data_IF_963274372480
#
_entry.id   IF_963274372480
#
_cell.length_a   1.000
_cell.length_b   1.000
_cell.length_c   1.000
_cell.angle_alpha   90.00
_cell.angle_beta   90.00
_cell.angle_gamma   90.00
#
_symmetry.space_group_name_H-M   'P 1'
#
loop_
_entity.id
_entity.type
_entity.pdbx_description
1 polymer ?
#
# COMPACT_ATOMS: atom_id res chain seq x y z
N UNK A 1 10.12 -47.16 51.00
CA UNK A 1 10.43 -46.85 52.12
C UNK A 1 11.44 -45.60 51.48
N UNK A 2 11.01 -44.45 52.90
CA UNK A 2 12.22 -43.36 52.48
C UNK A 2 12.68 -42.55 52.19
N UNK A 3 11.60 -41.21 51.97
CA UNK A 3 11.70 -40.16 52.86
C UNK A 3 13.08 -39.47 52.46
N UNK A 4 12.91 -37.98 51.90
CA UNK A 4 13.20 -36.93 52.11
C UNK A 4 14.13 -36.30 53.33
N UNK A 5 14.94 -35.57 53.30
CA UNK A 5 14.86 -34.11 53.71
C UNK A 5 16.20 -33.26 53.00
N UNK A 6 15.09 -31.80 52.41
CA UNK A 6 15.97 -30.37 52.14
C UNK A 6 17.72 -30.09 53.03
N UNK A 7 18.40 -28.94 52.00
CA UNK A 7 18.50 -28.17 52.24
C UNK A 7 18.60 -26.69 51.18
N UNK A 8 18.42 -25.62 51.83
CA UNK A 8 18.88 -24.10 50.89
C UNK A 8 19.59 -23.68 52.31
N UNK A 9 20.40 -22.33 51.71
CA UNK A 9 19.87 -21.15 52.49
C UNK A 9 20.44 -19.96 51.03
N UNK A 10 19.58 -18.96 51.64
CA UNK A 10 19.78 -17.41 51.58
C UNK A 10 21.27 -16.92 50.95
N UNK A 11 20.94 -15.83 50.21
CA UNK A 11 20.88 -14.83 50.27
C UNK A 11 22.50 -13.75 50.15
N UNK A 12 22.28 -13.47 48.87
CA UNK A 12 23.28 -12.16 49.05
C UNK A 12 22.45 -11.16 47.96
N UNK A 13 22.15 -9.73 48.39
CA UNK A 13 22.03 -8.50 47.87
C UNK A 13 23.11 -7.83 47.64
N UNK A 14 23.14 -7.12 46.23
CA UNK A 14 23.99 -5.98 46.22
C UNK A 14 23.72 -5.55 44.57
N UNK A 15 22.80 -4.23 45.03
CA UNK A 15 22.71 -3.40 44.12
C UNK A 15 22.77 -3.27 42.59
N UNK A 16 21.94 -1.73 41.74
CA UNK A 16 21.84 -2.05 40.41
C UNK A 16 23.11 -0.49 40.38
N UNK A 17 24.09 -0.95 39.02
CA UNK A 17 24.41 0.24 37.80
C UNK A 17 23.50 1.74 37.59
N UNK A 18 23.84 2.44 38.21
CA UNK A 18 23.58 4.14 37.29
C UNK A 18 24.26 4.31 36.57
N UNK A 19 23.54 4.80 35.25
CA UNK A 19 24.78 5.60 34.44
C UNK A 19 24.74 6.97 34.80
N UNK A 20 25.83 7.04 35.52
CA UNK A 20 26.86 8.60 35.34
C UNK A 20 26.61 9.59 34.18
N UNK A 21 25.56 10.85 34.76
CA UNK A 21 25.77 12.09 34.23
C UNK A 21 27.12 12.61 34.29
N UNK A 22 28.01 12.46 32.91
CA UNK A 22 29.02 13.84 32.89
C UNK A 22 28.17 15.04 32.24
N UNK A 23 28.55 16.11 33.06
CA UNK A 23 28.02 17.71 32.86
C UNK A 23 29.68 17.95 32.16
N UNK A 24 29.52 18.40 30.85
CA UNK A 24 30.51 18.54 30.52
C UNK A 24 29.99 20.57 29.86
N UNK A 25 30.51 21.62 30.43
CA UNK A 25 30.32 22.86 30.63
C UNK A 25 31.00 23.15 29.12
N UNK A 26 30.94 23.44 28.32
CA UNK A 26 31.69 25.07 26.98
C UNK A 26 30.83 26.08 27.25
N UNK A 27 31.12 27.05 27.40
CA UNK A 27 30.83 28.72 27.27
C UNK A 27 31.20 28.84 25.30
N UNK A 28 30.41 29.67 24.96
CA UNK A 28 30.58 30.56 23.90
C UNK A 28 29.15 31.52 23.60
N UNK A 29 29.21 32.69 24.74
CA UNK A 29 29.37 33.87 24.19
C UNK A 29 28.55 34.00 22.95
N UNK A 30 27.74 35.35 23.02
CA UNK A 30 26.85 36.47 23.04
C UNK A 30 27.71 37.49 21.81
N UNK A 31 26.51 37.27 20.72
CA UNK A 31 26.56 39.03 20.37
C UNK A 31 25.39 39.15 19.80
N UNK A 32 25.05 40.30 20.33
CA UNK A 32 23.60 41.36 19.97
C UNK A 32 24.03 41.89 18.53
N UNK A 33 23.09 42.48 17.83
CA UNK A 33 22.70 43.07 16.37
C UNK A 33 21.69 43.24 15.74
N UNK A 34 20.90 44.12 15.83
CA UNK A 34 20.22 44.63 15.38
C UNK A 34 19.45 45.09 14.00
N UNK A 35 18.36 45.33 14.25
CA UNK A 35 17.76 46.07 12.68
C UNK A 35 18.23 46.29 12.10
N UNK A 36 17.45 46.24 10.88
CA UNK A 36 17.40 47.60 9.81
C UNK A 36 16.56 47.34 8.99
N UNK A 37 15.47 47.81 8.73
CA UNK A 37 14.28 48.31 8.24
C UNK A 37 15.08 48.81 6.79
N UNK A 38 14.94 48.35 5.80
CA UNK A 38 15.26 49.32 4.75
C UNK A 38 13.89 49.07 3.93
N UNK A 39 12.49 50.23 4.25
CA UNK A 39 11.84 51.00 3.05
C UNK A 39 12.82 51.39 2.03
N UNK A 40 12.11 51.13 1.00
CA UNK A 40 12.99 51.87 -0.70
C UNK A 40 11.35 52.29 -1.57
N UNK A 41 10.73 53.34 -1.12
CA UNK A 41 9.77 53.92 -1.88
C UNK A 41 10.91 54.85 -2.81
N UNK A 42 10.25 54.53 -4.36
CA UNK A 42 10.50 55.53 -5.27
C UNK A 42 9.42 55.51 -6.55
N UNK A 43 8.88 56.38 -6.76
CA UNK A 43 7.68 56.93 -7.37
C UNK A 43 8.38 57.07 -8.45
N UNK A 44 7.90 56.93 -9.68
CA UNK A 44 8.01 58.02 -10.86
C UNK A 44 7.18 57.11 -12.27
N UNK A 45 6.33 58.06 -12.65
CA UNK A 45 5.94 58.52 -14.13
C UNK A 45 5.48 57.56 -14.81
N UNK A 46 3.76 57.29 -15.02
CA UNK A 46 3.64 56.82 -16.29
C UNK A 46 3.52 57.83 -17.53
N UNK A 47 3.70 56.74 -18.89
CA UNK A 47 2.93 57.22 -19.98
C UNK A 47 3.31 56.98 -21.43
N UNK A 48 2.77 55.56 -22.64
CA UNK A 48 1.29 54.49 -22.87
C UNK A 48 2.15 54.41 -23.58
N UNK A 49 1.78 53.44 -24.40
CA UNK A 49 0.68 52.52 -25.57
C UNK A 49 1.53 51.19 -25.77
N UNK A 50 1.08 50.35 -25.61
CA UNK A 50 1.03 49.00 -26.65
C UNK A 50 -0.47 48.22 -26.54
N UNK A 51 -1.33 47.53 -27.47
CA UNK A 51 -2.40 46.92 -27.55
C UNK A 51 -2.33 45.54 -27.37
N UNK A 52 -3.11 44.75 -26.65
CA UNK A 52 -3.56 43.69 -27.05
C UNK A 52 -2.21 42.08 -27.37
N UNK A 53 -1.49 41.58 -26.50
CA UNK A 53 -1.60 40.52 -26.59
C UNK A 53 -2.23 39.63 -25.53
N UNK A 54 -3.29 38.59 -26.41
CA UNK A 54 -3.82 37.75 -25.20
C UNK A 54 -2.43 37.30 -24.14
N UNK A 55 -2.56 36.38 -23.05
CA UNK A 55 -1.23 36.06 -22.33
C UNK A 55 -1.47 34.21 -23.08
N UNK A 56 -0.39 34.12 -23.32
CA UNK A 56 -0.46 32.79 -24.01
C UNK A 56 -0.91 32.35 -23.16
N UNK A 57 -1.84 31.26 -23.73
CA UNK A 57 -2.36 30.34 -22.32
C UNK A 57 -1.39 29.08 -21.95
N UNK A 58 -0.49 29.53 -20.89
CA UNK A 58 0.85 28.48 -20.37
C UNK A 58 -0.10 26.62 -20.54
N UNK A 59 0.03 26.47 -21.47
CA UNK A 59 0.15 24.59 -21.73
C UNK A 59 0.40 24.02 -20.49
N UNK A 60 -0.62 24.16 -20.20
CA UNK A 60 -0.17 23.07 -18.39
C UNK A 60 -0.14 22.21 -19.23
N UNK A 61 1.24 21.76 -18.45
CA UNK A 61 1.28 19.71 -18.77
C UNK A 61 0.05 19.01 -18.74
N UNK A 62 -0.48 18.44 -20.13
CA UNK A 62 -1.54 18.12 -19.85
C UNK A 62 -1.51 16.43 -19.27
N UNK A 63 -1.29 16.45 -17.74
CA UNK A 63 -1.00 15.06 -16.86
C UNK A 63 -2.10 13.88 -17.93
N UNK A 64 -1.33 12.94 -17.94
CA UNK A 64 -1.77 11.57 -18.70
C UNK A 64 -3.18 11.48 -17.72
N UNK A 65 -3.23 11.72 -16.47
CA UNK A 65 -4.32 11.29 -15.65
C UNK A 65 -5.22 12.32 -15.87
N UNK A 66 -5.70 12.90 -16.65
CA UNK A 66 -6.44 14.06 -16.71
C UNK A 66 -7.75 13.66 -16.89
N UNK A 67 -7.81 12.53 -17.87
CA UNK A 67 -9.20 12.09 -17.65
C UNK A 67 -9.42 10.39 -16.85
N UNK A 68 -8.96 10.57 -15.45
CA UNK A 68 -9.26 9.52 -14.27
C UNK A 68 -10.82 10.00 -14.26
N UNK A 69 -12.10 9.36 -14.28
CA UNK A 69 -13.38 9.09 -13.29
C UNK A 69 -12.97 9.95 -11.74
N UNK A 70 -13.39 11.01 -11.33
CA UNK A 70 -13.43 11.48 -9.58
C UNK A 70 -13.93 10.49 -8.86
N UNK A 71 -15.04 9.60 -9.34
CA UNK A 71 -14.91 8.04 -8.54
C UNK A 71 -13.76 7.49 -8.31
N UNK A 72 -13.04 6.72 -9.13
CA UNK A 72 -11.90 6.77 -9.26
C UNK A 72 -10.70 7.17 -7.74
N UNK A 73 -10.77 8.00 -7.55
CA UNK A 73 -9.80 9.03 -7.14
C UNK A 73 -10.89 8.86 -5.45
N UNK A 74 -12.01 8.63 -5.35
CA UNK A 74 -12.49 9.05 -3.88
C UNK A 74 -12.28 7.84 -2.66
N UNK A 75 -11.00 8.58 -1.77
CA UNK A 75 -10.74 7.50 -0.65
C UNK A 75 -9.95 7.52 -0.72
N UNK A 76 -8.90 7.89 -2.29
CA UNK A 76 -7.61 6.99 -2.67
C UNK A 76 -6.53 8.06 -1.76
N UNK A 77 -5.39 7.60 -1.17
CA UNK A 77 -4.46 7.95 -0.93
C UNK A 77 -3.15 7.30 -1.50
N UNK A 78 -2.08 8.08 -1.78
CA UNK A 78 -0.93 7.62 -2.39
C UNK A 78 0.16 8.38 -1.79
N UNK A 79 1.08 7.70 -1.20
CA UNK A 79 1.82 8.66 -0.20
C UNK A 79 3.37 7.70 0.53
N UNK A 80 4.36 8.11 1.19
CA UNK A 80 5.92 7.44 1.65
C UNK A 80 5.18 7.71 3.19
N UNK A 81 4.29 8.69 3.41
CA UNK A 81 3.94 9.06 4.83
C UNK A 81 3.20 7.86 5.37
N UNK A 82 2.50 7.96 6.70
CA UNK A 82 1.54 7.08 7.07
C UNK A 82 0.68 7.32 6.29
N UNK A 83 -0.26 6.40 6.17
CA UNK A 83 -2.04 6.56 5.64
C UNK A 83 -2.90 7.01 6.09
N UNK A 84 -3.88 7.78 6.39
CA UNK A 84 -4.85 8.41 7.08
C UNK A 84 -5.91 7.37 7.21
N UNK A 85 -5.68 6.33 8.13
CA UNK A 85 -6.99 5.86 8.49
C UNK A 85 -8.34 6.12 8.74
N UNK A 86 -9.45 6.90 7.97
CA UNK A 86 -10.69 7.52 8.27
C UNK A 86 -11.77 6.89 7.38
N UNK A 87 -13.05 6.84 8.16
CA UNK A 87 -14.19 6.39 7.57
C UNK A 87 -14.81 7.72 6.61
N UNK A 88 -14.60 8.90 6.29
CA UNK A 88 -14.65 9.63 4.87
C UNK A 88 -13.73 9.36 4.01
N UNK A 89 -14.79 9.16 2.76
CA UNK A 89 -13.87 8.99 1.37
C UNK A 89 -13.48 10.28 0.99
N UNK A 90 -12.68 10.86 1.28
CA UNK A 90 -12.46 12.04 1.03
C UNK A 90 -11.60 11.95 -0.77
N UNK A 91 -11.96 12.58 -1.78
CA UNK A 91 -11.35 12.83 -2.99
C UNK A 91 -9.45 12.62 -2.97
N UNK A 92 -8.87 12.05 -2.79
CA UNK A 92 -7.04 11.95 -3.29
C UNK A 92 -6.94 13.55 -3.21
N UNK A 93 -6.04 13.78 -2.86
CA UNK A 93 -5.49 15.22 -2.68
C UNK A 93 -3.75 15.07 -3.51
N UNK A 94 -3.58 16.18 -4.03
CA UNK A 94 -2.58 16.72 -5.28
C UNK A 94 -3.19 15.66 -6.46
N UNK A 95 -2.13 15.90 -7.88
CA UNK A 95 -2.44 15.16 -8.79
C UNK A 95 -1.75 14.06 -8.82
N UNK A 96 -2.41 13.02 -9.69
CA UNK A 96 -1.80 11.67 -9.47
C UNK A 96 -0.11 11.72 -10.18
N UNK A 97 0.96 11.25 -9.37
CA UNK A 97 2.58 11.36 -9.93
C UNK A 97 2.64 10.60 -10.65
N UNK A 98 3.17 10.77 -12.18
CA UNK A 98 3.73 10.16 -13.09
C UNK A 98 4.70 9.46 -12.96
N UNK A 99 5.58 9.72 -11.60
CA UNK A 99 6.71 8.69 -11.50
C UNK A 99 6.74 8.62 -10.08
N UNK A 100 6.96 7.50 -9.52
CA UNK A 100 6.95 6.92 -8.19
C UNK A 100 8.50 6.36 -7.99
N UNK A 101 9.43 7.42 -7.46
CA UNK A 101 11.09 6.61 -7.11
C UNK A 101 10.52 6.02 -6.09
N UNK A 102 11.11 4.85 -5.78
CA UNK A 102 11.38 3.90 -4.91
C UNK A 102 12.72 3.90 -4.80
N UNK A 103 13.37 4.57 -3.07
CA UNK A 103 14.67 4.08 -2.90
C UNK A 103 14.96 2.78 -2.58
N UNK A 104 16.28 2.62 -2.67
CA UNK A 104 16.51 1.34 -2.40
C UNK A 104 17.25 1.13 -0.75
N UNK A 105 17.26 0.14 -0.17
CA UNK A 105 16.94 0.16 1.17
C UNK A 105 16.50 0.38 2.39
N UNK A 106 17.54 1.83 3.43
CA UNK A 106 16.76 2.52 4.24
C UNK A 106 15.56 3.17 3.85
N UNK A 107 14.25 2.59 3.58
CA UNK A 107 13.20 3.82 2.69
C UNK A 107 12.37 3.29 3.82
N UNK A 108 11.06 4.69 3.65
CA UNK A 108 9.97 4.04 3.95
C UNK A 108 8.91 3.42 3.05
N UNK A 109 8.24 2.39 3.14
CA UNK A 109 7.53 1.61 2.00
C UNK A 109 6.30 2.67 1.70
N UNK A 110 6.29 2.63 -0.31
CA UNK A 110 5.26 3.48 -0.13
C UNK A 110 3.78 2.75 -0.46
N UNK A 111 2.75 3.85 0.18
CA UNK A 111 1.46 3.15 0.23
C UNK A 111 0.35 3.28 -1.05
N UNK A 112 -0.22 2.78 -1.25
CA UNK A 112 -1.43 3.09 -1.97
C UNK A 112 -2.86 2.46 -1.24
N UNK A 113 -3.66 3.46 -0.76
CA UNK A 113 -5.23 3.21 -0.21
C UNK A 113 -5.94 3.36 -1.02
N UNK A 114 -6.90 2.70 -1.10
CA UNK A 114 -8.26 2.69 -1.39
C UNK A 114 -9.88 2.07 -1.08
N UNK A 115 -10.91 2.22 -1.09
CA UNK A 115 -12.04 1.38 -0.83
C UNK A 115 -11.78 0.16 -0.47
N UNK A 116 -11.70 -0.54 -1.92
CA UNK A 116 -11.57 -1.87 -1.98
C UNK A 116 -10.42 -2.43 -2.89
N UNK A 117 -10.17 -3.60 -3.02
CA UNK A 117 -9.09 -4.44 -3.90
C UNK A 117 -9.28 -3.72 -5.27
N UNK A 118 -10.28 -4.75 -5.69
CA UNK A 118 -11.13 -3.81 -6.83
C UNK A 118 -11.52 -2.21 -7.12
N UNK A 119 -11.70 -1.78 -6.65
CA UNK A 119 -11.50 -0.11 -6.83
C UNK A 119 -9.99 -0.05 -7.02
N UNK A 120 -8.91 -0.28 -6.62
CA UNK A 120 -7.70 0.07 -6.79
C UNK A 120 -6.90 -0.35 -7.81
N UNK A 121 -7.52 -1.75 -8.15
CA UNK A 121 -6.60 -2.02 -9.55
C UNK A 121 -7.25 -1.27 -10.43
N UNK A 122 -8.70 -1.06 -10.34
CA UNK A 122 -9.36 -0.42 -11.76
C UNK A 122 -8.92 0.87 -11.53
N UNK A 123 -8.63 1.56 -10.57
CA UNK A 123 -8.07 3.12 -10.93
C UNK A 123 -6.47 2.71 -11.42
N UNK A 124 -5.20 1.48 -10.65
CA UNK A 124 -4.06 1.55 -11.75
C UNK A 124 -4.33 1.16 -13.22
N UNK A 125 -5.29 0.48 -13.44
CA UNK A 125 -5.44 0.01 -14.78
C UNK A 125 -5.95 1.27 -15.44
N UNK A 126 -6.69 2.59 -15.28
CA UNK A 126 -6.68 3.79 -15.64
C UNK A 126 -5.38 4.63 -15.53
N UNK A 127 -4.67 5.11 -14.57
CA UNK A 127 -3.82 5.41 -14.40
C UNK A 127 -2.30 5.13 -14.90
N UNK A 128 -2.36 4.86 -16.67
CA UNK A 128 -1.49 4.66 -17.38
C UNK A 128 -0.15 5.60 -17.51
N UNK A 129 -0.54 6.51 -17.06
CA UNK A 129 0.49 7.83 -17.41
C UNK A 129 2.05 7.50 -15.91
N UNK A 130 0.86 6.64 -15.01
CA UNK A 130 1.99 6.59 -13.65
C UNK A 130 2.63 5.02 -13.84
N UNK A 131 4.02 5.44 -13.41
CA UNK A 131 5.09 4.26 -13.22
C UNK A 131 5.43 4.31 -11.67
N UNK A 132 6.32 3.30 -11.32
CA UNK A 132 7.01 2.64 -10.25
C UNK A 132 8.61 2.61 -10.66
N UNK A 133 9.52 3.28 -10.20
CA UNK A 133 10.70 3.13 -10.51
C UNK A 133 12.09 3.31 -9.52
N UNK A 134 12.98 2.45 -9.48
CA UNK A 134 14.09 2.86 -8.48
C UNK A 134 14.77 4.00 -8.71
N UNK A 135 15.01 5.11 -7.73
CA UNK A 135 15.49 6.20 -7.50
C UNK A 135 17.02 5.97 -8.45
N UNK A 136 17.27 6.36 -9.24
CA UNK A 136 18.75 7.20 -9.96
C UNK A 136 20.10 6.58 -9.03
N UNK A 137 19.80 6.97 -8.04
CA UNK A 137 21.01 6.42 -7.03
C UNK A 137 20.93 4.98 -6.83
N UNK A 138 20.09 4.19 -6.49
CA UNK A 138 19.37 2.93 -6.59
C UNK A 138 19.60 1.87 -7.88
N UNK A 139 19.94 2.78 -9.02
CA UNK A 139 20.40 2.34 -10.24
C UNK A 139 21.47 2.22 -10.59
N UNK A 140 22.31 3.10 -10.26
CA UNK A 140 23.12 3.46 -9.70
C UNK A 140 24.62 2.81 -9.24
N UNK A 141 24.14 2.24 -8.01
CA UNK A 141 24.84 1.77 -7.14
C UNK A 141 24.98 0.09 -7.37
N UNK A 142 23.46 -0.65 -7.39
CA UNK A 142 23.30 -1.90 -7.61
C UNK A 142 22.86 -2.53 -9.36
N UNK A 143 23.56 -3.09 -9.59
CA UNK A 143 23.67 -3.33 -10.60
C UNK A 143 22.76 -4.86 -11.14
N UNK A 144 21.95 -4.49 -10.31
CA UNK A 144 21.12 -5.73 -10.33
C UNK A 144 19.42 -5.90 -10.62
N UNK A 145 18.84 -6.41 -11.41
CA UNK A 145 17.10 -6.14 -11.93
C UNK A 145 16.80 -6.01 -10.28
N UNK A 146 15.83 -4.38 -9.88
CA UNK A 146 15.79 -4.31 -8.56
C UNK A 146 13.95 -4.93 -9.25
N UNK A 147 13.54 -5.62 -8.24
CA UNK A 147 12.22 -6.25 -7.82
C UNK A 147 11.45 -5.65 -6.90
N UNK A 148 9.73 -5.66 -7.39
CA UNK A 148 8.63 -5.16 -6.35
C UNK A 148 8.41 -5.95 -5.47
N UNK A 149 8.34 -5.60 -4.13
CA UNK A 149 7.50 -6.83 -3.10
C UNK A 149 6.78 -5.87 -3.04
N UNK A 150 5.39 -6.36 -2.79
CA UNK A 150 4.15 -6.18 -2.25
C UNK A 150 3.01 -6.99 -1.09
N UNK A 151 2.35 -6.20 -0.16
CA UNK A 151 2.35 -6.39 0.81
C UNK A 151 0.78 -5.66 0.85
N UNK A 152 -0.04 -6.69 1.20
CA UNK A 152 -1.52 -5.97 0.94
C UNK A 152 -1.89 -6.13 2.54
N UNK A 153 -2.80 -5.18 2.79
CA UNK A 153 -3.22 -4.63 4.19
C UNK A 153 -4.47 -4.50 3.97
N UNK A 154 -5.39 -5.23 4.57
CA UNK A 154 -7.06 -4.66 4.66
C UNK A 154 -6.85 -4.24 6.25
N UNK A 155 -7.84 -3.06 6.03
CA UNK A 155 -7.66 -2.26 7.61
C UNK A 155 -9.47 -2.26 7.54
N UNK A 156 -9.64 -2.32 8.90
CA UNK A 156 -11.01 -1.42 9.30
C UNK A 156 -10.96 -0.24 10.28
N UNK A 157 -11.56 1.28 9.72
CA UNK A 157 -11.19 2.16 10.65
C UNK A 157 -11.82 1.88 11.81
N UNK A 158 -12.70 1.06 12.14
CA UNK A 158 -13.59 0.63 13.94
C UNK A 158 -13.95 -0.46 13.87
N UNK A 159 -13.70 -1.32 14.73
CA UNK A 159 -14.77 -2.27 15.05
C UNK A 159 -15.96 -2.50 14.84
N UNK A 160 -16.79 -1.62 14.93
CA UNK A 160 -18.30 -1.14 14.66
C UNK A 160 -18.51 -1.24 13.25
N UNK A 161 -17.62 -0.90 12.21
CA UNK A 161 -17.99 -0.19 11.14
C UNK A 161 -17.89 -1.36 10.46
N UNK A 162 -18.36 -2.29 9.01
CA UNK A 162 -18.24 -3.21 8.32
C UNK A 162 -17.51 -2.41 6.87
N UNK A 163 -17.10 -1.67 7.19
CA UNK A 163 -16.18 -1.04 5.78
C UNK A 163 -14.76 -1.01 5.85
N UNK A 164 -13.74 -2.13 4.99
CA UNK A 164 -12.67 -2.07 4.85
C UNK A 164 -12.11 -1.29 3.95
N UNK A 165 -10.83 -1.14 3.96
CA UNK A 165 -9.78 -0.26 3.27
C UNK A 165 -9.31 -1.19 2.83
N UNK A 166 -8.54 -1.13 1.63
CA UNK A 166 -7.41 -2.14 1.10
C UNK A 166 -6.10 -0.96 0.69
N UNK A 167 -4.72 -1.10 1.40
CA UNK A 167 -3.52 -0.67 1.43
C UNK A 167 -2.96 -1.87 0.60
N UNK A 168 -2.15 -0.92 -0.61
CA UNK A 168 -0.74 -1.88 -0.92
C UNK A 168 0.52 -1.16 -0.78
N UNK A 169 1.52 -2.16 0.29
CA UNK A 169 2.46 -1.43 0.22
C UNK A 169 3.82 -2.04 -0.61
N UNK A 170 4.29 -1.28 -0.78
CA UNK A 170 5.69 -1.03 -2.00
C UNK A 170 7.10 -1.14 -1.59
N UNK A 171 7.97 -1.70 -1.59
CA UNK A 171 9.21 -1.89 -1.64
C UNK A 171 10.09 -2.36 -2.73
N UNK A 172 11.01 -2.25 -2.64
CA UNK A 172 11.94 -3.14 -3.23
C UNK A 172 12.95 -4.28 -2.74
N UNK A 173 12.67 -5.11 -3.42
CA UNK A 173 12.99 -6.71 -2.25
C UNK A 173 14.70 -6.12 -2.67
N UNK A 174 15.09 -6.89 -0.92
CA UNK A 174 16.43 -7.40 -0.99
C UNK A 174 16.93 -8.50 -0.45
N UNK A 175 18.19 -8.61 -0.72
CA UNK A 175 18.92 -10.21 -0.27
C UNK A 175 18.71 -10.23 1.06
N UNK A 176 18.42 -11.82 1.34
CA UNK A 176 17.86 -11.76 2.69
C UNK A 176 19.78 -12.11 3.40
N UNK A 177 20.35 -11.69 4.47
CA UNK A 177 21.55 -11.88 5.07
C UNK A 177 21.62 -13.66 5.34
N UNK A 178 22.51 -14.08 4.88
CA UNK A 178 22.52 -15.97 5.36
C UNK A 178 22.87 -15.63 6.88
N UNK A 179 21.99 -15.30 7.65
CA UNK A 179 22.29 -15.36 9.12
C UNK A 179 21.31 -15.97 10.09
N UNK A 180 21.32 -16.66 11.15
CA UNK A 180 20.45 -17.46 11.49
C UNK A 180 19.03 -16.69 12.16
N UNK A 181 19.21 -15.63 12.61
CA UNK A 181 18.45 -14.84 12.82
C UNK A 181 17.39 -13.93 11.64
N UNK A 182 17.25 -14.70 10.20
CA UNK A 182 16.64 -14.23 9.01
C UNK A 182 16.15 -15.23 8.40
N UNK A 183 16.43 -16.45 8.94
CA UNK A 183 16.02 -18.08 8.39
C UNK A 183 14.46 -17.10 8.15
N UNK A 184 13.76 -16.76 9.11
CA UNK A 184 11.80 -16.45 8.82
C UNK A 184 11.88 -15.81 7.48
N UNK A 185 12.22 -14.91 6.91
CA UNK A 185 12.41 -14.52 5.65
C UNK A 185 12.87 -15.31 4.59
N UNK A 186 13.38 -16.50 4.81
CA UNK A 186 13.79 -17.38 3.26
C UNK A 186 12.58 -18.25 3.32
N UNK A 187 11.55 -18.39 3.91
CA UNK A 187 10.25 -19.25 4.18
C UNK A 187 9.22 -18.99 2.87
N UNK A 188 9.17 -17.88 2.37
CA UNK A 188 8.03 -17.36 1.54
C UNK A 188 7.03 -17.31 2.05
N UNK A 189 7.43 -17.24 3.52
CA UNK A 189 5.73 -17.12 4.43
C UNK A 189 5.05 -15.74 4.22
N UNK A 190 3.36 -15.72 3.84
CA UNK A 190 2.58 -15.00 3.53
C UNK A 190 2.51 -13.87 4.60
N UNK A 191 2.63 -14.44 5.88
CA UNK A 191 2.25 -13.36 7.07
C UNK A 191 3.32 -13.31 7.53
N UNK A 192 4.76 -13.15 6.81
CA UNK A 192 5.62 -12.21 7.29
C UNK A 192 6.10 -11.35 6.75
N UNK A 193 6.39 -10.22 7.21
CA UNK A 193 7.00 -8.94 5.77
C UNK A 193 8.53 -9.08 5.34
N UNK A 194 8.23 -8.73 4.66
CA UNK A 194 9.71 -8.62 3.43
C UNK A 194 10.77 -8.17 4.16
N UNK A 195 12.15 -8.93 4.05
CA UNK A 195 13.29 -8.36 4.64
C UNK A 195 13.64 -6.80 4.71
N UNK A 196 12.79 -5.99 3.76
CA UNK A 196 13.11 -4.53 3.29
C UNK A 196 12.59 -3.87 4.44
N UNK A 197 11.52 -4.47 5.12
CA UNK A 197 11.33 -3.90 6.33
C UNK A 197 11.71 -4.25 7.48
N UNK A 198 12.98 -4.53 7.57
CA UNK A 198 13.72 -4.63 8.73
C UNK A 198 14.91 -3.40 8.82
N UNK A 199 14.66 -3.15 6.94
CA UNK A 199 15.74 -1.82 7.45
C UNK A 199 15.14 -0.33 7.75
N UNK A 200 13.98 -0.02 7.89
CA UNK A 200 13.67 1.36 8.09
C UNK A 200 12.60 0.92 8.84
N UNK A 201 11.71 1.95 9.71
CA UNK A 201 10.67 1.69 10.61
C UNK A 201 9.37 1.47 10.06
N UNK A 202 8.91 0.12 10.95
CA UNK A 202 7.84 0.10 10.38
C UNK A 202 6.97 0.47 10.12
N UNK A 203 6.25 0.55 9.45
CA UNK A 203 4.72 1.84 9.88
C UNK A 203 3.80 1.46 11.00
N UNK A 204 3.25 2.00 11.69
CA UNK A 204 2.97 1.28 13.17
C UNK A 204 1.62 0.50 13.00
N UNK A 205 0.66 0.92 11.66
CA UNK A 205 -0.57 -0.07 11.80
C UNK A 205 -0.14 -1.45 11.11
N UNK A 206 1.21 -1.59 10.32
CA UNK A 206 1.94 -2.99 10.16
C UNK A 206 2.25 -3.75 11.25
N UNK A 207 2.54 -3.24 12.23
CA UNK A 207 2.88 -3.92 13.16
C UNK A 207 2.09 -4.88 14.51
N UNK A 208 0.62 -4.13 14.45
CA UNK A 208 -0.41 -5.23 15.30
C UNK A 208 -0.76 -6.79 15.05
N UNK A 209 0.41 -6.96 14.33
CA UNK A 209 0.25 -8.51 13.89
C UNK A 209 -0.67 -8.79 12.69
N UNK A 210 -0.56 -10.01 12.13
CA UNK A 210 -0.64 -9.91 10.59
C UNK A 210 -2.52 -10.53 10.56
N UNK A 211 -3.43 -10.81 11.56
CA UNK A 211 -4.29 -11.16 10.81
C UNK A 211 -5.14 -10.69 12.53
N UNK A 212 -5.59 -9.49 13.07
CA UNK A 212 -6.66 -8.82 13.94
C UNK A 212 -8.09 -8.81 13.12
N UNK A 213 -8.91 -9.38 14.65
CA UNK A 213 -9.90 -8.00 13.62
C UNK A 213 -10.31 -7.05 12.83
N UNK A 214 -9.04 -5.98 13.05
CA UNK A 214 -9.18 -5.09 12.47
C UNK A 214 -8.14 -4.76 11.43
N UNK A 215 -7.35 -5.21 11.34
CA UNK A 215 -6.52 -5.43 10.06
C UNK A 215 -5.85 -6.74 10.12
N UNK A 216 -5.68 -7.39 8.42
CA UNK A 216 -5.48 -8.42 7.43
C UNK A 216 -3.94 -8.03 6.90
N UNK A 217 -3.38 -8.64 6.76
CA UNK A 217 -1.82 -8.66 6.17
C UNK A 217 -1.32 -9.68 5.28
N UNK A 218 -1.26 -9.98 4.32
CA UNK A 218 -0.77 -10.47 3.51
C UNK A 218 0.80 -10.31 2.41
N UNK A 219 1.42 -11.09 2.66
CA UNK A 219 2.96 -10.75 1.62
C UNK A 219 2.45 -11.57 0.87
N UNK A 220 2.37 -11.14 -0.94
CA UNK A 220 2.68 -11.70 -2.45
C UNK A 220 4.16 -12.00 -1.91
N UNK A 221 4.37 -13.70 -1.79
CA UNK A 221 5.48 -14.24 -2.26
C UNK A 221 5.49 -14.46 -3.95
N UNK A 222 6.91 -14.61 -4.17
CA UNK A 222 7.88 -15.05 -5.51
C UNK A 222 7.27 -16.65 -5.39
N UNK A 223 6.51 -16.68 -6.43
CA UNK A 223 6.02 -18.23 -7.17
C UNK A 223 6.91 -18.31 -8.75
N UNK A 224 7.06 -19.67 -8.80
CA UNK A 224 7.41 -19.64 -10.32
C UNK A 224 6.33 -19.30 -11.48
N UNK A 225 5.31 -19.47 -11.11
CA UNK A 225 4.41 -18.92 -11.92
C UNK A 225 3.90 -16.97 -11.74
N UNK A 226 4.25 -16.50 -10.65
CA UNK A 226 4.54 -15.34 -10.19
C UNK A 226 5.85 -14.58 -9.72
N UNK A 227 6.34 -14.67 -10.39
CA UNK A 227 7.70 -13.72 -10.05
C UNK A 227 7.60 -12.51 -9.23
N UNK A 228 8.63 -11.81 -8.38
CA UNK A 228 8.20 -10.62 -8.52
C UNK A 228 8.21 -9.26 -9.48
N UNK A 229 7.58 -8.43 -9.22
CA UNK A 229 7.84 -7.40 -10.99
C UNK A 229 9.04 -6.70 -10.58
N UNK A 230 9.59 -6.92 -12.27
CA UNK A 230 10.97 -6.30 -12.60
C UNK A 230 10.23 -4.43 -12.76
N UNK A 231 11.43 -3.83 -11.78
CA UNK A 231 11.53 -2.39 -12.29
C UNK A 231 12.17 -1.89 -13.26
N UNK A 232 11.84 -0.54 -13.72
CA UNK A 232 10.08 -0.20 -13.73
C UNK A 232 8.83 -0.69 -13.97
N UNK A 233 7.80 -0.47 -13.41
CA UNK A 233 6.32 -1.10 -13.96
C UNK A 233 5.48 0.23 -13.68
N UNK A 234 4.50 0.02 -14.76
CA UNK A 234 3.94 0.82 -15.07
C UNK A 234 2.79 0.61 -13.80
N UNK A 235 1.48 1.26 -13.65
CA UNK A 235 0.45 0.34 -13.09
C UNK A 235 -0.64 0.02 -13.25
N UNK A 236 -0.83 0.20 -15.09
CA UNK A 236 -1.61 -0.67 -15.77
C UNK A 236 -1.37 -2.61 -15.59
N UNK A 237 0.19 -2.24 -15.98
CA UNK A 237 0.69 -3.85 -15.83
C UNK A 237 0.83 -4.10 -14.26
N UNK A 238 1.15 -3.21 -12.76
CA UNK A 238 1.24 -4.01 -11.87
C UNK A 238 -0.51 -4.23 -11.10
N UNK A 239 -1.12 -2.93 -11.96
CA UNK A 239 -2.80 -4.19 -11.11
C UNK A 239 -2.64 -5.31 -12.18
N UNK A 240 -2.67 -5.76 -13.22
CA UNK A 240 -2.48 -7.13 -13.96
C UNK A 240 -1.37 -8.10 -13.15
N UNK A 241 -0.53 -7.77 -12.66
CA UNK A 241 0.33 -8.40 -11.83
C UNK A 241 -0.60 -8.93 -9.87
N UNK A 242 -0.97 -7.72 -10.18
CA UNK A 242 -2.05 -7.94 -9.00
C UNK A 242 -3.31 -9.11 -8.60
N UNK A 243 -3.98 -8.69 -10.23
CA UNK A 243 -4.59 -9.65 -10.52
C UNK A 243 -4.26 -11.12 -10.77
N UNK A 244 -3.28 -11.46 -10.75
CA UNK A 244 -2.79 -12.62 -11.21
C UNK A 244 -2.37 -13.27 -9.57
N UNK A 245 -2.01 -12.49 -8.88
CA UNK A 245 -1.71 -13.40 -7.58
C UNK A 245 -3.04 -13.43 -6.83
N UNK A 246 -4.10 -12.20 -7.08
CA UNK A 246 -5.40 -13.23 -6.77
C UNK A 246 -5.83 -14.22 -7.06
N UNK A 247 -5.88 -14.17 -8.70
CA UNK A 247 -6.04 -15.61 -9.86
C UNK A 247 -5.56 -16.77 -8.93
N UNK A 248 -4.22 -16.40 -8.79
CA UNK A 248 -2.73 -17.91 -8.45
C UNK A 248 -3.58 -18.28 -6.42
N UNK A 249 -4.26 -17.13 -5.82
CA UNK A 249 -4.93 -17.66 -4.51
C UNK A 249 -5.81 -18.41 -4.77
N UNK A 250 -6.49 -17.72 -5.70
CA UNK A 250 -7.91 -19.12 -5.89
C UNK A 250 -7.31 -20.39 -6.28
N UNK A 251 -6.61 -20.34 -7.27
CA UNK A 251 -6.09 -21.73 -7.50
C UNK A 251 -5.82 -22.55 -6.74
N UNK A 252 -5.31 -22.16 -5.39
CA UNK A 252 -5.02 -22.79 -4.20
C UNK A 252 -5.98 -23.18 -3.01
N UNK A 253 -7.24 -22.61 -3.78
CA UNK A 253 -8.14 -22.69 -2.84
C UNK A 253 -8.49 -24.23 -1.92
N UNK A 254 -8.10 -25.24 -2.95
CA UNK A 254 -8.12 -26.48 -2.22
C UNK A 254 -7.01 -27.27 -1.70
N UNK A 255 -5.54 -26.63 -1.34
CA UNK A 255 -5.00 -26.90 -0.81
C UNK A 255 -4.94 -26.13 0.54
N UNK A 256 -4.94 -27.47 1.40
CA UNK A 256 -5.47 -26.72 2.92
C UNK A 256 -4.43 -26.47 3.61
N UNK A 257 -2.84 -26.77 3.38
CA UNK A 257 -1.62 -26.69 3.75
C UNK A 257 -1.31 -25.50 3.32
N UNK A 258 -1.43 -24.51 2.21
CA UNK A 258 -0.89 -23.59 1.57
C UNK A 258 -1.61 -22.01 2.21
N UNK A 259 -0.17 -21.25 2.62
CA UNK A 259 -0.84 -19.68 2.99
C UNK A 259 -0.94 -19.29 1.93
N UNK A 260 -1.10 -19.83 0.44
CA UNK A 260 -1.18 -18.94 -1.24
C UNK A 260 -2.72 -18.95 -1.08
N UNK A 261 -3.72 -19.58 -0.37
CA UNK A 261 -4.83 -19.44 -0.10
C UNK A 261 -5.11 -18.23 0.25
N UNK A 262 -4.62 -18.07 1.15
CA UNK A 262 -4.92 -16.77 2.39
C UNK A 262 -5.57 -15.48 1.89
N UNK A 263 -5.03 -15.17 0.59
CA UNK A 263 -5.56 -13.63 0.06
C UNK A 263 -6.55 -13.76 -0.67
N UNK A 264 -7.23 -14.56 -1.23
CA UNK A 264 -8.34 -14.85 -1.90
C UNK A 264 -9.40 -14.83 -1.07
N UNK A 265 -9.29 -15.61 0.49
CA UNK A 265 -10.15 -15.56 1.80
C UNK A 265 -10.17 -14.12 2.56
N UNK A 266 -9.09 -13.82 2.08
CA UNK A 266 -9.30 -12.16 3.31
C UNK A 266 -10.04 -11.64 2.38
N UNK A 267 -9.84 -11.03 0.50
CA UNK A 267 -10.79 -10.26 0.25
C UNK A 267 -12.22 -10.73 0.16
N UNK A 268 -12.45 -12.31 0.18
CA UNK A 268 -13.98 -12.87 0.66
C UNK A 268 -14.65 -12.20 1.32
N UNK A 269 -13.81 -12.19 2.59
CA UNK A 269 -14.31 -12.03 3.83
C UNK A 269 -14.14 -10.46 4.23
N UNK A 270 -13.61 -9.87 3.78
CA UNK A 270 -13.52 -8.37 3.79
C UNK A 270 -14.45 -7.63 2.84
N UNK A 271 -14.84 -8.08 1.75
CA UNK A 271 -15.73 -7.73 0.47
C UNK A 271 -17.13 -8.40 0.05
N UNK A 272 -17.94 -9.09 1.28
CA UNK A 272 -18.44 -10.62 1.14
C UNK A 272 -19.47 -10.06 0.07
N UNK A 273 -20.00 -8.66 0.30
CA UNK A 273 -20.65 -7.75 -0.27
C UNK A 273 -20.72 -7.40 -2.09
N UNK A 274 -19.38 -6.90 -2.01
CA UNK A 274 -18.53 -6.41 -3.26
C UNK A 274 -19.18 -7.27 -5.21
N UNK A 275 -19.52 -8.27 -5.15
CA UNK A 275 -19.80 -9.41 -5.86
C UNK A 275 -21.24 -9.24 -5.70
N UNK A 276 -22.37 -8.24 -5.44
CA UNK A 276 -23.30 -8.38 -6.12
C UNK A 276 -23.49 -6.55 -6.72
N UNK A 277 -23.13 -5.61 -6.79
CA UNK A 277 -23.48 -4.20 -7.49
C UNK A 277 -22.65 -4.25 -9.33
N UNK A 278 -23.53 -5.10 -9.76
CA UNK A 278 -23.71 -4.68 -11.32
C UNK A 278 -24.29 -5.81 -11.95
N UNK A 279 -25.51 -5.26 -11.35
CA UNK A 279 -26.41 -5.06 -12.72
C UNK A 279 -28.53 -4.77 -12.44
N UNK A 280 -28.23 -3.18 -12.54
CA UNK A 280 -29.41 -2.62 -12.63
C UNK A 280 -30.28 -3.46 -13.15
N UNK A 281 -31.07 -4.54 -12.80
CA UNK A 281 -32.71 -4.74 -12.87
C UNK A 281 -33.08 -5.75 -12.46
N UNK A 282 -34.76 -5.29 -11.43
CA UNK A 282 -35.73 -5.78 -10.98
C UNK A 282 -35.60 -6.99 -10.46
N UNK A 283 -36.17 -6.65 -9.11
CA UNK A 283 -36.47 -7.49 -8.26
C UNK A 283 -36.89 -7.47 -6.47
N UNK A 284 -37.84 -6.86 -6.03
CA UNK A 284 -38.49 -7.13 -4.68
C UNK A 284 -38.54 -8.55 -4.60
N UNK A 285 -37.97 -8.89 -3.18
CA UNK A 285 -37.88 -10.72 -3.14
C UNK A 285 -36.99 -10.90 -2.45
N UNK A 286 -36.57 -10.34 -0.84
CA UNK A 286 -35.68 -11.10 0.22
C UNK A 286 -36.55 -11.20 1.28
N UNK A 287 -37.44 -11.91 1.51
CA UNK A 287 -38.06 -12.38 2.61
C UNK A 287 -38.79 -13.95 2.36
N UNK A 288 -38.04 -14.91 3.04
CA UNK A 288 -38.37 -16.22 2.63
C UNK A 288 -37.33 -17.77 2.06
N UNK A 289 -36.48 -17.93 3.02
CA UNK A 289 -35.46 -19.07 2.70
C UNK A 289 -34.87 -19.30 4.01
N UNK A 290 -35.73 -19.70 5.16
CA UNK A 290 -35.40 -20.83 5.86
C UNK A 290 -36.23 -22.14 5.83
N UNK A 291 -34.93 -23.09 6.00
CA UNK A 291 -35.73 -24.60 6.55
C UNK A 291 -35.78 -25.22 5.16
N UNK A 292 -35.30 -26.74 5.30
CA UNK A 292 -35.19 -27.54 4.93
C UNK A 292 -34.34 -28.14 3.42
N UNK A 293 -33.06 -29.25 3.46
CA UNK A 293 -33.22 -29.46 1.86
C UNK A 293 -32.00 -30.08 1.55
N UNK A 294 -31.62 -31.02 2.68
CA UNK A 294 -30.57 -31.97 2.05
C UNK A 294 -30.60 -32.35 0.50
N UNK A 295 -29.06 -32.82 -0.11
CA UNK A 295 -29.17 -32.69 -1.95
C UNK A 295 -28.12 -32.36 -2.11
N UNK A 296 -27.56 -33.23 -2.65
CA UNK A 296 -25.97 -32.70 -3.53
C UNK A 296 -26.66 -32.68 -4.83
N UNK A 297 -26.15 -31.78 -5.79
CA UNK A 297 -26.32 -31.79 -6.82
C UNK A 297 -24.89 -30.09 -7.51
N UNK A 298 -24.15 -30.78 -8.04
CA UNK A 298 -23.38 -30.32 -8.96
C UNK A 298 -23.63 -28.72 -9.48
N UNK A 299 -23.20 -27.48 -8.77
CA UNK A 299 -22.93 -26.02 -9.13
C UNK A 299 -21.61 -25.80 -9.43
N UNK A 300 -21.15 -25.59 -10.76
CA UNK A 300 -19.89 -25.36 -11.30
C UNK A 300 -20.03 -24.02 -10.76
N UNK A 301 -19.87 -23.14 -10.18
CA UNK A 301 -19.87 -21.97 -9.90
C UNK A 301 -18.58 -21.89 -10.41
N UNK A 302 -18.16 -21.31 -11.52
CA UNK A 302 -16.56 -20.63 -12.30
C UNK A 302 -17.02 -19.29 -11.54
N UNK A 303 -16.88 -18.39 -10.61
CA UNK A 303 -16.74 -17.41 -10.42
C UNK A 303 -16.10 -16.16 -11.10
N UNK A 304 -16.24 -15.52 -11.54
CA UNK A 304 -15.71 -14.23 -11.89
C UNK A 304 -14.06 -14.17 -12.13
N UNK A 305 -13.54 -15.02 -13.33
CA UNK A 305 -12.29 -14.94 -14.32
C UNK A 305 -12.03 -14.19 -15.18
N UNK A 306 -13.21 -13.66 -15.92
CA UNK A 306 -12.78 -13.35 -17.27
C UNK A 306 -13.76 -11.88 -17.20
N UNK A 307 -14.51 -11.41 -16.60
CA UNK A 307 -15.08 -9.97 -16.67
C UNK A 307 -14.23 -9.05 -15.67
N UNK A 308 -13.59 -9.30 -14.66
CA UNK A 308 -12.78 -8.43 -13.90
C UNK A 308 -11.24 -8.09 -14.61
N UNK A 309 -11.03 -9.25 -15.64
CA UNK A 309 -9.66 -8.93 -16.59
C UNK A 309 -9.83 -8.22 -17.75
N UNK A 310 -11.41 -8.67 -18.18
CA UNK A 310 -11.81 -7.76 -19.01
C UNK A 310 -11.91 -5.71 -19.13
N UNK A 311 -12.15 -5.83 -17.84
CA UNK A 311 -12.67 -4.78 -17.21
C UNK A 311 -11.13 -3.65 -17.30
N UNK A 312 -10.17 -4.43 -16.41
CA UNK A 312 -8.32 -4.01 -16.76
C UNK A 312 -8.08 -3.91 -17.94
N UNK A 313 -8.59 -4.49 -19.35
CA UNK A 313 -7.61 -4.86 -20.66
C UNK A 313 -8.26 -3.93 -21.43
N UNK A 314 -9.76 -3.25 -20.93
CA UNK A 314 -10.30 -2.31 -22.33
C UNK A 314 -10.06 -0.92 -22.08
N UNK A 315 -9.08 -0.41 -22.82
CA UNK A 315 -9.08 1.12 -22.73
C UNK A 315 -9.23 1.60 -24.10
N UNK A 316 -10.94 1.12 -24.10
CA UNK A 316 -11.50 2.06 -25.33
C UNK A 316 -11.71 3.91 -24.77
N UNK A 317 -11.19 4.23 -25.54
CA UNK A 317 -11.50 5.68 -25.40
C UNK A 317 -12.53 6.00 -26.34
N UNK A 318 -13.37 6.23 -26.38
CA UNK A 318 -14.17 6.37 -27.88
C UNK A 318 -13.41 7.66 -28.32
N UNK A 319 -12.64 7.53 -29.20
CA UNK A 319 -12.30 9.05 -29.91
C UNK A 319 -13.08 9.88 -30.77
N UNK A 320 -13.36 10.99 -30.47
CA UNK A 320 -14.11 11.91 -30.89
C UNK A 320 -14.19 12.05 -32.47
N UNK A 321 -13.83 10.91 -33.36
CA UNK A 321 -13.61 11.50 -34.71
C UNK A 321 -14.58 10.95 -35.43
N UNK A 322 -15.34 11.80 -35.72
CA UNK A 322 -16.81 11.75 -36.79
C UNK A 322 -16.03 12.69 -37.54
#
# INVERSE_FOLDING_TARGET
MSLNPTRSPELDSLAPLVPVRTSGFEKSSSEKSRLSTISSSSSSLSLPSKPNTPPASESTPINANHFVDAELLRGVSMSFAQPVISYQNHPMQGPAPNIISLSYGRSPPLHVQGPSWRHLLKLMARLSGTRVEPTVESMAQHKIDMRLRTVVQFIRPHISQPEWRTIFWFTIDHPVPNQPQFRRYANNDVEVLPFSYSLAPVPTILRDGADTPLSKTYTIPSTESLPYPILPITFPNLALYLQAALDESRRYMSDSSSGFRKLAKMIDMCYENDGYVETESRGVGKMFKKVMGRGNKNKKNGRGGNEDTYELVTPFVPDEWG
#
